data_IF_144008372023
#
_entry.id   IF_144008372023
#
_cell.length_a   1.000
_cell.length_b   1.000
_cell.length_c   1.000
_cell.angle_alpha   90.00
_cell.angle_beta   90.00
_cell.angle_gamma   90.00
#
_symmetry.space_group_name_H-M   'P 1'
#
loop_
_entity.id
_entity.type
_entity.pdbx_description
1 polymer ?
#
# COMPACT_ATOMS: atom_id res chain seq x y z
N UNK A 1 45.62 -1.17 6.34
CA UNK A 1 44.74 -2.16 5.77
C UNK A 1 43.85 -3.00 6.33
N UNK A 2 42.60 -2.54 6.85
CA UNK A 2 41.36 -3.22 7.72
C UNK A 2 40.37 -2.91 6.55
N UNK A 3 40.22 -3.61 5.53
CA UNK A 3 39.15 -3.58 4.74
C UNK A 3 37.85 -4.53 5.67
N UNK A 4 37.43 -3.11 6.53
CA UNK A 4 35.72 -3.37 7.41
C UNK A 4 34.72 -3.65 6.72
N UNK A 5 34.80 -4.63 5.73
CA UNK A 5 34.12 -5.20 4.46
C UNK A 5 32.65 -5.84 5.53
N UNK A 6 31.43 -4.85 5.78
CA UNK A 6 30.51 -4.93 6.39
C UNK A 6 29.92 -6.07 5.15
N UNK A 7 29.04 -6.64 5.38
CA UNK A 7 27.97 -7.13 4.18
C UNK A 7 26.59 -6.74 4.69
N UNK A 8 26.27 -5.51 3.73
CA UNK A 8 25.07 -5.04 3.93
C UNK A 8 24.17 -5.74 3.97
N UNK A 9 23.23 -6.18 5.05
CA UNK A 9 22.36 -6.67 5.80
C UNK A 9 21.30 -5.98 4.58
N UNK A 10 20.89 -6.37 3.36
CA UNK A 10 20.09 -5.92 2.33
C UNK A 10 18.84 -6.57 3.13
N UNK A 11 18.56 -6.37 4.44
CA UNK A 11 16.48 -6.67 4.73
C UNK A 11 15.76 -6.42 3.59
N UNK A 12 15.21 -7.71 3.83
CA UNK A 12 13.97 -7.71 2.60
C UNK A 12 13.29 -6.32 2.75
N UNK A 13 13.58 -5.15 1.52
CA UNK A 13 12.34 -4.16 1.49
C UNK A 13 10.74 -4.73 1.44
N UNK A 14 10.25 -5.40 2.33
CA UNK A 14 9.13 -4.72 2.58
C UNK A 14 8.83 -3.99 2.01
N UNK A 15 8.23 -3.89 0.81
CA UNK A 15 8.42 -2.65 0.05
C UNK A 15 6.79 -2.38 0.79
N UNK A 16 6.83 -1.22 1.29
CA UNK A 16 6.49 -0.84 2.20
C UNK A 16 4.56 -0.34 0.95
N UNK A 17 3.52 -0.45 1.99
CA UNK A 17 2.40 -0.21 1.23
C UNK A 17 2.66 1.45 0.79
N UNK A 18 2.25 1.82 -0.44
CA UNK A 18 2.16 3.82 -0.67
C UNK A 18 1.59 4.31 0.14
N UNK A 19 1.89 5.47 0.67
CA UNK A 19 1.64 6.34 1.48
C UNK A 19 -0.54 6.42 1.41
N UNK A 20 -0.48 6.58 0.36
CA UNK A 20 -2.14 6.14 -0.04
C UNK A 20 -2.86 4.80 0.34
N UNK A 21 -2.37 4.14 0.07
CA UNK A 21 -2.69 2.61 0.82
C UNK A 21 -2.61 2.36 1.67
N UNK A 22 -1.68 2.79 2.31
CA UNK A 22 -1.38 2.73 4.14
C UNK A 22 -2.28 3.54 4.56
N UNK A 23 -2.73 5.12 4.71
CA UNK A 23 -3.66 5.83 4.74
C UNK A 23 -5.04 5.10 4.63
N UNK A 24 -5.77 4.34 3.29
CA UNK A 24 -6.57 3.39 3.30
C UNK A 24 -6.94 2.20 4.22
N UNK A 25 -5.27 1.54 4.60
CA UNK A 25 -5.47 0.77 5.44
C UNK A 25 -5.96 1.00 6.91
N UNK A 26 -5.26 2.34 7.62
CA UNK A 26 -5.34 2.86 8.50
C UNK A 26 -7.15 3.64 9.00
N UNK A 27 -7.30 4.29 7.86
CA UNK A 27 -8.88 5.02 7.95
C UNK A 27 -9.97 4.14 8.03
N UNK A 28 -9.96 3.10 6.61
CA UNK A 28 -10.97 2.16 6.67
C UNK A 28 -10.48 0.83 7.17
N UNK A 29 -10.05 0.43 7.84
CA UNK A 29 -8.97 -0.88 8.52
C UNK A 29 -8.99 -2.08 7.37
N UNK A 30 -8.69 -1.29 6.48
CA UNK A 30 -8.93 -2.21 4.83
C UNK A 30 -7.19 -3.02 5.46
N UNK A 31 -7.32 -4.51 4.85
CA UNK A 31 -5.95 -4.97 4.28
C UNK A 31 -5.37 -4.32 3.21
N UNK A 32 -3.91 -4.66 3.01
CA UNK A 32 -3.16 -4.36 1.94
C UNK A 32 -3.81 -4.83 0.70
N UNK A 33 -4.05 -5.78 0.24
CA UNK A 33 -4.50 -5.90 -1.04
C UNK A 33 -6.08 -5.58 -1.33
N UNK A 34 -6.64 -5.33 -0.13
CA UNK A 34 -7.81 -4.35 -0.09
C UNK A 34 -7.41 -2.91 -0.52
N UNK A 35 -6.52 -2.64 0.10
CA UNK A 35 -6.57 -1.34 0.34
C UNK A 35 -5.95 -0.63 -1.06
N UNK A 36 -4.96 -1.86 -2.35
CA UNK A 36 -4.59 -1.60 -3.13
C UNK A 36 -5.17 -1.15 -4.27
N UNK A 37 -5.83 -2.32 -3.85
CA UNK A 37 -7.39 -2.01 -5.03
C UNK A 37 -8.60 -0.49 -5.09
N UNK A 38 -8.97 -0.51 -4.11
CA UNK A 38 -9.70 0.51 -3.13
C UNK A 38 -8.72 1.96 -4.20
N UNK A 39 -7.20 1.75 -3.81
CA UNK A 39 -6.35 3.02 -4.51
C UNK A 39 -6.73 2.70 -6.26
N UNK A 40 -6.47 1.75 -6.67
CA UNK A 40 -6.45 0.99 -8.23
C UNK A 40 -8.18 2.19 -9.05
N UNK A 41 -9.42 1.49 -7.82
CA UNK A 41 -10.49 1.83 -8.22
C UNK A 41 -10.62 3.67 -8.26
N UNK A 42 -10.11 4.19 -7.38
CA UNK A 42 -10.18 5.91 -6.98
C UNK A 42 -9.23 6.51 -8.45
N UNK A 43 -8.29 5.51 -9.04
CA UNK A 43 -7.32 6.16 -10.09
C UNK A 43 -7.84 5.92 -11.17
N UNK A 44 -8.55 5.16 -11.60
CA UNK A 44 -9.52 4.20 -12.37
C UNK A 44 -10.47 5.30 -13.07
N UNK A 45 -11.36 4.85 -12.10
CA UNK A 45 -12.77 5.63 -11.85
C UNK A 45 -12.74 7.45 -11.72
N UNK A 46 -11.90 7.68 -11.03
CA UNK A 46 -11.54 9.05 -10.37
C UNK A 46 -12.78 9.43 -9.32
N UNK A 47 -13.11 8.32 -8.30
CA UNK A 47 -13.69 8.50 -7.28
C UNK A 47 -13.52 8.64 -5.69
N UNK A 48 -13.82 9.09 -5.08
CA UNK A 48 -13.62 9.49 -3.64
C UNK A 48 -13.41 8.10 -2.83
N UNK A 49 -12.50 8.04 -1.36
CA UNK A 49 -12.31 7.03 -0.83
C UNK A 49 -13.41 5.99 -0.20
N UNK A 50 -14.26 7.07 0.12
CA UNK A 50 -15.60 6.34 0.72
C UNK A 50 -16.17 5.34 -0.55
N UNK A 51 -16.37 6.36 -1.64
CA UNK A 51 -16.65 5.84 -2.83
C UNK A 51 -16.56 4.12 -3.61
N UNK A 52 -14.53 4.30 -3.66
CA UNK A 52 -14.02 3.28 -3.77
C UNK A 52 -14.01 1.77 -3.23
N UNK A 53 -14.04 2.30 -1.64
CA UNK A 53 -14.24 0.97 -0.99
C UNK A 53 -16.08 0.33 -1.10
N UNK A 54 -16.99 1.38 -1.45
CA UNK A 54 -18.09 0.72 -1.63
C UNK A 54 -18.09 -0.22 -3.22
N UNK A 55 -17.62 0.34 -3.93
CA UNK A 55 -17.38 -0.41 -5.43
C UNK A 55 -16.69 -1.59 -5.21
N UNK A 56 -15.40 -1.87 -4.25
CA UNK A 56 -14.59 -2.63 -4.12
C UNK A 56 -15.30 -4.12 -3.40
N UNK A 57 -16.20 -3.90 -2.57
CA UNK A 57 -17.38 -4.96 -2.16
C UNK A 57 -18.30 -5.00 -2.73
N UNK A 58 -18.45 -4.28 -3.81
CA UNK A 58 -19.75 -5.25 -4.98
C UNK A 58 -19.33 -5.79 -6.01
N UNK A 59 -17.70 -5.95 -6.35
CA UNK A 59 -17.21 -6.80 -7.33
C UNK A 59 -16.93 -8.06 -6.78
#
# INVERSE_FOLDING_TARGET
MSDDNDPIKEEPAEEAPDEEVAELMESHDLDKDTAERVQEIMEDLGVDEDDAVELEELL
#
